data_IF_228680998480
#
_entry.id   IF_228680998480
#
_cell.length_a   1.000
_cell.length_b   1.000
_cell.length_c   1.000
_cell.angle_alpha   90.00
_cell.angle_beta   90.00
_cell.angle_gamma   90.00
#
_symmetry.space_group_name_H-M   'P 1'
#
loop_
_entity.id
_entity.type
_entity.pdbx_description
1 polymer ?
#
# COMPACT_ATOMS: atom_id res chain seq x y z
N UNK A 1 -35.93 0.41 -35.10
CA UNK A 1 -35.29 0.80 -33.71
C UNK A 1 -34.97 -0.62 -32.97
N UNK A 2 -33.58 -1.28 -33.13
CA UNK A 2 -33.07 -2.18 -32.18
C UNK A 2 -33.01 -2.46 -30.87
N UNK A 3 -33.51 -3.11 -30.25
CA UNK A 3 -33.78 -3.39 -28.74
C UNK A 3 -32.46 -3.77 -28.19
N UNK A 4 -32.09 -3.46 -28.02
CA UNK A 4 -30.18 -4.15 -27.55
C UNK A 4 -29.38 -3.15 -26.60
N UNK A 5 -30.12 -2.21 -26.51
CA UNK A 5 -29.28 -1.57 -24.99
C UNK A 5 -29.87 -1.35 -23.27
N UNK A 6 -30.67 -2.23 -22.99
CA UNK A 6 -31.08 -2.20 -22.06
C UNK A 6 -30.04 -2.29 -20.79
N UNK A 7 -29.77 -1.05 -19.87
CA UNK A 7 -28.82 -0.81 -18.83
C UNK A 7 -29.85 -1.72 -17.23
N UNK A 8 -28.98 -2.50 -17.17
CA UNK A 8 -30.17 -2.98 -15.86
C UNK A 8 -28.94 -3.16 -14.81
N UNK A 9 -29.31 -2.18 -13.77
CA UNK A 9 -28.75 -1.85 -12.29
C UNK A 9 -29.44 -2.54 -11.02
N UNK A 10 -28.80 -3.69 -10.47
CA UNK A 10 -29.13 -3.80 -8.99
C UNK A 10 -28.39 -3.50 -7.78
N UNK A 11 -29.02 -2.87 -7.10
CA UNK A 11 -28.02 -2.35 -6.18
C UNK A 11 -28.56 -2.82 -4.29
N UNK A 12 -27.83 -3.91 -3.68
CA UNK A 12 -27.84 -4.67 -2.42
C UNK A 12 -27.60 -4.08 -1.34
N UNK A 13 -27.89 -4.46 -0.24
CA UNK A 13 -27.46 -3.77 1.10
C UNK A 13 -27.24 -4.75 2.27
N UNK A 14 -26.27 -5.18 2.82
CA UNK A 14 -26.17 -5.73 4.07
C UNK A 14 -25.70 -5.07 4.98
N UNK A 15 -26.38 -5.62 6.17
CA UNK A 15 -25.74 -4.70 7.68
C UNK A 15 -26.42 -5.95 8.65
N UNK A 16 -25.28 -6.29 9.63
CA UNK A 16 -25.52 -6.80 10.98
C UNK A 16 -25.45 -5.87 11.81
N UNK A 17 -25.98 -5.84 12.77
CA UNK A 17 -26.01 -5.01 14.14
C UNK A 17 -24.47 -4.84 14.72
N UNK A 18 -23.32 -5.64 13.81
CA UNK A 18 -22.19 -5.51 14.70
C UNK A 18 -21.32 -4.89 13.63
N UNK A 19 -21.95 -4.10 13.31
CA UNK A 19 -21.04 -2.58 12.42
C UNK A 19 -19.89 -3.53 11.30
N UNK A 20 -19.67 -4.77 11.52
CA UNK A 20 -18.91 -5.57 10.33
C UNK A 20 -19.74 -5.83 9.21
N UNK A 21 -21.21 -5.81 9.15
CA UNK A 21 -21.64 -6.26 8.41
C UNK A 21 -22.16 -5.15 7.18
N UNK A 22 -22.17 -4.36 7.50
CA UNK A 22 -22.84 -2.81 7.05
C UNK A 22 -21.92 -2.53 5.57
N UNK A 23 -22.60 -3.57 4.27
CA UNK A 23 -22.12 -3.23 3.30
C UNK A 23 -22.74 -3.19 2.34
N UNK A 24 -22.81 -3.10 0.91
CA UNK A 24 -23.52 -2.59 0.10
C UNK A 24 -22.68 -3.10 -1.48
N UNK A 25 -23.61 -3.77 -2.35
CA UNK A 25 -23.09 -4.68 -3.78
C UNK A 25 -24.27 -4.15 -4.86
N UNK A 26 -23.68 -3.85 -6.09
CA UNK A 26 -24.19 -3.38 -6.82
C UNK A 26 -23.79 -4.09 -8.22
N UNK A 27 -24.54 -4.35 -9.34
CA UNK A 27 -24.38 -5.01 -10.78
C UNK A 27 -25.28 -4.08 -11.69
N UNK A 28 -24.22 -3.77 -12.61
CA UNK A 28 -24.51 -3.01 -13.80
C UNK A 28 -24.16 -3.77 -14.81
N UNK A 29 -25.36 -3.92 -15.43
CA UNK A 29 -25.04 -4.57 -16.84
C UNK A 29 -25.11 -3.33 -18.19
N UNK A 30 -24.45 -3.47 -18.88
CA UNK A 30 -24.58 -2.61 -19.75
C UNK A 30 -24.03 -3.06 -21.29
N UNK A 31 -24.75 -3.46 -22.44
CA UNK A 31 -24.67 -4.31 -23.24
C UNK A 31 -23.43 -5.78 -23.25
N UNK A 32 -22.80 -6.02 -23.48
CA UNK A 32 -21.91 -7.60 -23.07
C UNK A 32 -21.08 -7.05 -21.87
N UNK A 33 -20.88 -6.07 -21.01
CA UNK A 33 -20.11 -5.04 -20.07
C UNK A 33 -21.21 -5.60 -18.90
N UNK A 34 -20.10 -6.13 -17.64
CA UNK A 34 -20.72 -6.00 -16.41
C UNK A 34 -19.97 -5.59 -15.39
N UNK A 35 -20.15 -4.32 -14.76
CA UNK A 35 -19.44 -3.14 -14.03
C UNK A 35 -19.84 -3.66 -12.43
N UNK A 36 -19.57 -4.16 -11.18
CA UNK A 36 -19.59 -4.69 -10.26
C UNK A 36 -19.51 -3.72 -9.02
N UNK A 37 -19.90 -3.05 -8.74
CA UNK A 37 -19.46 -2.16 -7.45
C UNK A 37 -20.22 -2.67 -5.70
N UNK A 38 -18.97 -2.73 -5.00
CA UNK A 38 -19.08 -3.04 -3.52
C UNK A 38 -17.87 -2.57 -2.55
N UNK A 39 -18.99 -2.32 -1.23
CA UNK A 39 -17.95 -1.36 -0.26
C UNK A 39 -18.76 -1.34 1.08
N UNK A 40 -18.27 -0.71 1.63
CA UNK A 40 -19.22 -0.19 2.83
C UNK A 40 -20.37 1.00 2.26
N UNK A 41 -21.53 1.14 2.89
CA UNK A 41 -22.23 1.66 2.94
C UNK A 41 -21.75 3.08 3.08
N UNK A 42 -22.31 4.21 2.09
CA UNK A 42 -21.81 5.73 2.45
C UNK A 42 -19.90 5.70 1.80
N UNK A 43 -19.81 4.71 1.24
CA UNK A 43 -18.76 4.98 0.20
C UNK A 43 -18.41 4.92 -1.37
N UNK A 44 -17.61 5.22 -1.91
CA UNK A 44 -17.25 4.94 -3.18
C UNK A 44 -17.44 3.75 -3.71
N UNK A 45 -16.96 2.77 -2.67
CA UNK A 45 -16.28 0.99 -2.97
C UNK A 45 -15.39 0.76 -3.90
N UNK A 46 -15.20 -0.38 -4.47
CA UNK A 46 -14.51 -1.36 -5.32
C UNK A 46 -15.16 -1.15 -6.36
N UNK A 47 -14.87 -0.97 -7.63
CA UNK A 47 -15.22 -1.19 -8.73
C UNK A 47 -14.53 -2.51 -9.76
N UNK A 48 -15.46 -2.98 -9.80
CA UNK A 48 -15.07 -4.33 -11.23
C UNK A 48 -15.97 -4.06 -12.31
N UNK A 49 -14.53 -4.24 -13.23
CA UNK A 49 -15.48 -4.17 -14.69
C UNK A 49 -14.90 -5.89 -15.73
N UNK A 50 -15.93 -6.37 -16.27
CA UNK A 50 -15.81 -7.64 -17.10
C UNK A 50 -16.41 -7.58 -18.44
N UNK A 51 -16.02 -7.94 -19.15
CA UNK A 51 -16.31 -7.78 -20.67
C UNK A 51 -16.78 -9.54 -21.10
N UNK A 52 -17.65 -10.02 -21.56
CA UNK A 52 -18.82 -11.07 -22.07
C UNK A 52 -18.42 -11.11 -23.59
N UNK A 53 -18.83 -12.35 -24.22
CA UNK A 53 -18.92 -12.84 -25.57
C UNK A 53 -20.22 -12.00 -25.88
N UNK A 54 -21.11 -12.13 -25.44
CA UNK A 54 -22.43 -11.74 -25.50
C UNK A 54 -23.36 -10.82 -24.26
N UNK A 55 -23.91 -10.40 -24.49
CA UNK A 55 -24.58 -9.66 -23.22
C UNK A 55 -25.62 -10.38 -22.14
N UNK A 56 -26.18 -11.72 -22.86
CA UNK A 56 -26.71 -12.72 -21.96
C UNK A 56 -25.95 -13.41 -21.24
N UNK A 57 -24.80 -13.43 -21.60
CA UNK A 57 -23.37 -13.92 -20.43
C UNK A 57 -23.08 -13.26 -19.49
N UNK A 58 -23.31 -11.60 -19.73
CA UNK A 58 -23.40 -10.72 -19.11
C UNK A 58 -24.34 -10.55 -17.71
N UNK A 59 -24.94 -11.07 -18.21
CA UNK A 59 -26.28 -10.96 -17.18
C UNK A 59 -26.91 -12.09 -16.74
N UNK A 60 -26.29 -13.32 -17.54
CA UNK A 60 -26.04 -14.69 -16.11
C UNK A 60 -25.28 -14.32 -15.37
N UNK A 61 -24.11 -14.33 -15.53
CA UNK A 61 -22.49 -13.44 -14.20
C UNK A 61 -23.79 -12.87 -13.49
N UNK A 62 -24.19 -11.12 -13.73
CA UNK A 62 -24.96 -10.86 -12.50
C UNK A 62 -25.83 -11.58 -12.20
N UNK A 63 -26.52 -11.97 -11.99
CA UNK A 63 -27.46 -12.64 -11.91
C UNK A 63 -27.13 -13.61 -11.03
N UNK A 64 -26.08 -14.44 -10.81
CA UNK A 64 -25.30 -15.21 -10.28
C UNK A 64 -24.46 -14.66 -8.96
N UNK A 65 -24.16 -13.98 -9.26
CA UNK A 65 -23.49 -12.86 -8.62
C UNK A 65 -24.59 -12.34 -7.43
N UNK A 66 -25.74 -11.74 -7.80
CA UNK A 66 -26.67 -11.11 -7.16
C UNK A 66 -27.28 -12.37 -6.27
N UNK A 67 -27.44 -13.73 -6.64
CA UNK A 67 -27.85 -14.34 -6.04
C UNK A 67 -26.85 -15.56 -5.21
N UNK A 68 -25.81 -15.22 -5.21
CA UNK A 68 -24.90 -15.60 -4.22
C UNK A 68 -24.91 -14.33 -2.89
N UNK A 69 -25.19 -13.38 -3.33
CA UNK A 69 -24.87 -11.87 -2.14
C UNK A 69 -26.62 -12.25 -1.62
N UNK A 70 -27.71 -12.09 -2.04
CA UNK A 70 -28.86 -12.71 -1.78
C UNK A 70 -28.81 -13.92 -0.36
N UNK A 71 -28.11 -15.16 -0.87
CA UNK A 71 -27.73 -15.44 0.29
C UNK A 71 -27.24 -15.70 1.02
N UNK A 72 -26.50 -14.66 1.05
CA UNK A 72 -25.11 -14.08 1.99
C UNK A 72 -26.35 -13.03 3.17
N UNK A 73 -27.62 -12.74 2.85
CA UNK A 73 -28.29 -12.02 3.51
C UNK A 73 -28.43 -10.77 2.97
N UNK A 74 -28.00 -10.53 1.83
CA UNK A 74 -28.16 -9.08 1.25
C UNK A 74 -29.55 -9.13 0.51
N UNK A 75 -29.96 -7.39 0.92
CA UNK A 75 -31.67 -7.07 0.79
C UNK A 75 -31.39 -6.11 -0.56
N UNK A 76 -32.60 -6.24 -1.65
CA UNK A 76 -32.51 -5.03 -2.60
C UNK A 76 -32.68 -3.76 -1.52
N UNK A 77 -32.23 -2.51 -1.76
CA UNK A 77 -32.16 -1.16 -1.10
C UNK A 77 -31.72 -0.43 -2.44
N UNK A 78 -32.32 0.94 -1.56
CA UNK A 78 -32.14 2.25 -2.57
C UNK A 78 -30.67 2.98 -2.10
N UNK A 79 -30.17 2.87 -2.84
CA UNK A 79 -29.01 3.77 -3.08
C UNK A 79 -29.22 5.36 -2.51
N UNK A 80 -28.40 5.70 -1.49
CA UNK A 80 -28.61 7.00 -0.25
C UNK A 80 -29.63 6.71 0.45
N UNK A 81 -30.44 5.68 0.37
CA UNK A 81 -31.43 5.96 2.03
C UNK A 81 -30.60 5.45 3.43
N UNK A 82 -29.77 4.10 3.02
CA UNK A 82 -28.92 3.82 4.42
C UNK A 82 -27.54 4.68 4.18
N UNK A 83 -27.48 5.96 5.62
CA UNK A 83 -26.40 6.27 5.95
C UNK A 83 -25.17 5.50 6.46
N UNK A 84 -23.93 6.07 6.28
CA UNK A 84 -23.08 5.28 6.79
C UNK A 84 -22.63 5.23 8.19
N UNK A 85 -22.64 3.77 8.44
CA UNK A 85 -22.18 3.49 10.02
C UNK A 85 -20.89 3.55 10.42
N UNK A 86 -20.45 3.93 11.53
CA UNK A 86 -19.27 3.99 12.26
C UNK A 86 -18.85 2.22 12.96
N UNK A 87 -17.95 1.96 12.46
CA UNK A 87 -17.40 0.82 12.95
C UNK A 87 -17.16 1.32 14.38
N UNK A 88 -17.38 0.17 15.29
CA UNK A 88 -16.54 0.37 16.39
C UNK A 88 -15.17 0.13 16.25
N UNK A 89 -14.37 0.76 16.93
CA UNK A 89 -13.11 0.15 16.37
C UNK A 89 -12.70 -0.59 17.88
N UNK A 90 -12.20 -1.71 17.51
CA UNK A 90 -11.70 -2.86 18.96
C UNK A 90 -11.01 -1.44 19.09
N UNK A 91 -10.95 -1.83 20.75
CA UNK A 91 -10.68 -0.45 21.91
C UNK A 91 -8.93 -1.06 22.20
N UNK A 92 -7.88 0.29 21.60
CA UNK A 92 -6.75 -0.08 21.33
C UNK A 92 -6.22 -0.68 22.87
N UNK A 93 -5.19 -1.94 23.06
CA UNK A 93 -4.55 -2.10 24.24
C UNK A 93 -3.24 -1.24 24.29
N UNK A 94 -3.71 -0.02 24.80
CA UNK A 94 -2.42 0.55 24.77
C UNK A 94 -1.62 0.75 26.23
N UNK A 95 -0.25 1.10 26.51
CA UNK A 95 0.52 1.45 27.45
C UNK A 95 -0.47 2.36 28.03
N UNK A 96 -0.15 2.17 29.58
CA UNK A 96 -0.79 2.86 30.76
C UNK A 96 -0.62 4.20 30.23
N UNK A 97 0.62 5.27 29.99
CA UNK A 97 0.84 5.91 30.23
C UNK A 97 0.51 6.86 28.60
N UNK A 98 -0.16 5.71 28.20
CA UNK A 98 -0.94 6.58 27.05
C UNK A 98 -2.73 6.80 27.22
N UNK A 99 -2.99 6.12 28.20
CA UNK A 99 -4.44 6.37 28.87
C UNK A 99 -5.07 7.78 28.37
N UNK A 100 -4.54 8.67 29.06
CA UNK A 100 -4.73 10.32 28.51
C UNK A 100 -5.12 10.38 27.42
N UNK A 101 -4.34 9.84 26.27
CA UNK A 101 -4.33 10.12 24.89
C UNK A 101 -5.14 8.96 24.08
N UNK A 102 -5.95 8.27 24.98
CA UNK A 102 -6.86 7.26 24.06
C UNK A 102 -7.69 7.72 23.17
N UNK A 103 -8.31 8.98 23.04
CA UNK A 103 -8.94 8.99 21.93
C UNK A 103 -8.67 10.06 20.60
N UNK A 104 -7.67 10.75 21.15
CA UNK A 104 -7.10 11.24 19.84
C UNK A 104 -6.22 10.08 19.03
N UNK A 105 -5.77 9.25 19.89
CA UNK A 105 -5.04 7.87 19.30
C UNK A 105 -5.78 6.59 18.53
N UNK A 106 -7.03 6.52 18.90
CA UNK A 106 -8.13 6.10 18.47
C UNK A 106 -8.68 6.50 17.01
N UNK A 107 -8.88 8.22 16.91
CA UNK A 107 -8.81 8.64 16.15
C UNK A 107 -7.94 9.18 15.29
N UNK A 108 -6.88 8.58 15.71
CA UNK A 108 -5.86 8.47 14.40
C UNK A 108 -5.56 7.46 13.58
N UNK A 109 -5.92 6.20 14.19
CA UNK A 109 -6.14 4.87 13.46
C UNK A 109 -6.60 5.06 11.97
N UNK A 110 -5.49 4.60 11.32
CA UNK A 110 -5.68 4.18 9.92
C UNK A 110 -5.55 2.89 9.15
N UNK A 111 -6.36 2.56 8.04
CA UNK A 111 -5.86 1.25 7.56
C UNK A 111 -4.68 1.46 6.63
N UNK A 112 -3.99 -0.26 7.25
CA UNK A 112 -2.86 -0.32 6.17
C UNK A 112 -2.96 -1.99 5.59
N UNK A 113 -1.72 -1.87 4.25
CA UNK A 113 -1.46 -3.19 3.56
C UNK A 113 -0.29 -3.82 4.57
N UNK A 114 0.01 -4.75 5.43
CA UNK A 114 1.05 -5.23 6.30
C UNK A 114 1.70 -6.47 4.99
N UNK A 115 2.66 -6.72 4.95
CA UNK A 115 3.46 -7.53 3.61
C UNK A 115 4.19 -8.43 4.83
N UNK A 116 3.70 -9.93 3.80
CA UNK A 116 4.91 -10.52 4.52
C UNK A 116 5.87 -11.12 3.15
N UNK A 117 7.06 -11.29 3.44
CA UNK A 117 7.35 -12.09 2.20
C UNK A 117 8.07 -13.86 2.52
N UNK A 118 7.86 -14.50 1.57
CA UNK A 118 9.20 -15.92 1.41
C UNK A 118 9.62 -15.76 0.39
N UNK A 119 10.89 -16.72 0.29
CA UNK A 119 11.38 -17.51 -0.70
C UNK A 119 10.43 -17.84 -1.58
N UNK A 120 10.54 -17.63 -3.00
CA UNK A 120 9.80 -18.86 -3.74
C UNK A 120 9.98 -18.35 -5.71
N UNK A 121 9.36 -18.68 -6.45
CA UNK A 121 9.29 -18.97 -7.51
C UNK A 121 7.98 -17.76 -8.04
N UNK A 122 8.08 -16.67 -8.47
CA UNK A 122 6.97 -16.12 -8.91
C UNK A 122 7.09 -15.78 -10.12
N UNK A 123 5.41 -15.35 -10.41
CA UNK A 123 4.96 -15.04 -11.51
C UNK A 123 5.48 -13.66 -12.53
N UNK A 124 5.90 -13.70 -13.53
CA UNK A 124 6.14 -12.19 -13.88
C UNK A 124 5.21 -11.39 -13.53
N UNK A 125 4.26 -10.95 -12.87
CA UNK A 125 3.06 -10.02 -12.56
C UNK A 125 2.64 -10.45 -11.09
N UNK A 126 3.72 -11.16 -10.21
CA UNK A 126 3.25 -11.25 -8.74
C UNK A 126 3.97 -10.02 -7.99
N UNK A 127 3.64 -10.16 -7.00
CA UNK A 127 4.46 -8.92 -5.89
C UNK A 127 5.22 -9.75 -5.64
N UNK A 128 6.67 -9.40 -5.50
CA UNK A 128 7.64 -9.61 -5.06
C UNK A 128 8.63 -8.68 -4.89
N UNK A 129 9.69 -9.31 -3.94
CA UNK A 129 11.00 -8.69 -3.46
C UNK A 129 12.13 -8.77 -4.55
N UNK A 130 12.70 -8.55 -5.59
CA UNK A 130 14.10 -9.00 -6.19
C UNK A 130 13.55 -9.79 -7.53
N UNK A 131 14.52 -10.41 -7.83
CA UNK A 131 14.03 -11.83 -9.24
C UNK A 131 13.66 -10.61 -10.76
N UNK A 132 12.81 -11.73 -11.49
CA UNK A 132 12.63 -11.06 -12.40
C UNK A 132 11.25 -10.28 -12.57
N UNK A 133 11.12 -9.07 -12.80
CA UNK A 133 10.33 -7.51 -12.61
C UNK A 133 9.01 -8.26 -14.08
N UNK A 134 8.02 -7.68 -13.80
CA UNK A 134 7.07 -7.95 -14.86
C UNK A 134 7.47 -6.62 -15.52
N UNK A 135 7.52 -6.93 -17.34
CA UNK A 135 8.04 -5.53 -18.38
C UNK A 135 7.18 -6.42 -19.15
N UNK A 136 6.48 -5.61 -20.06
CA UNK A 136 5.54 -5.44 -21.56
C UNK A 136 6.75 -5.38 -22.72
N UNK A 137 6.69 -6.56 -23.22
CA UNK A 137 7.22 -5.92 -24.51
C UNK A 137 7.61 -4.95 -25.22
N UNK A 138 8.61 -4.46 -25.65
CA UNK A 138 9.20 -2.56 -25.97
C UNK A 138 9.32 -1.73 -24.89
N UNK A 139 8.85 -2.23 -23.86
CA UNK A 139 9.13 -1.17 -22.52
C UNK A 139 10.62 -1.04 -22.20
N UNK A 140 11.25 -0.25 -22.36
CA UNK A 140 13.07 0.07 -21.84
C UNK A 140 13.00 -0.38 -20.70
N UNK A 141 14.35 -1.02 -20.26
CA UNK A 141 15.03 -1.19 -18.87
C UNK A 141 15.00 0.26 -18.01
N UNK A 142 14.73 0.68 -16.48
CA UNK A 142 14.67 1.94 -16.02
C UNK A 142 16.37 2.18 -15.89
N UNK A 143 16.90 3.26 -16.41
CA UNK A 143 18.18 3.57 -15.95
C UNK A 143 18.43 5.23 -15.02
N UNK A 144 19.45 5.15 -14.27
CA UNK A 144 19.89 6.52 -13.46
C UNK A 144 19.97 7.66 -14.23
N UNK A 145 19.81 8.73 -14.03
CA UNK A 145 20.09 9.84 -14.99
C UNK A 145 21.40 9.97 -15.68
N UNK A 146 22.44 9.02 -15.60
CA UNK A 146 23.75 8.85 -16.24
C UNK A 146 23.52 7.99 -17.20
N UNK A 147 22.59 6.76 -17.41
CA UNK A 147 22.35 6.17 -18.07
C UNK A 147 22.90 4.49 -17.36
N UNK A 148 23.04 4.69 -15.98
CA UNK A 148 23.27 3.49 -15.30
C UNK A 148 22.18 2.09 -15.71
N UNK A 149 21.85 1.16 -15.71
CA UNK A 149 20.94 0.25 -15.51
C UNK A 149 20.56 0.71 -13.84
N UNK A 150 18.90 0.69 -13.44
CA UNK A 150 18.57 0.54 -11.97
C UNK A 150 18.60 -1.14 -11.75
N UNK A 151 18.87 -1.30 -10.78
CA UNK A 151 18.27 -3.08 -10.08
C UNK A 151 17.20 -2.94 -9.61
N UNK A 152 15.93 -3.67 -10.03
CA UNK A 152 15.24 -3.91 -9.42
C UNK A 152 14.91 -4.30 -7.92
N UNK A 153 14.02 -3.45 -6.93
CA UNK A 153 13.94 -3.83 -5.67
C UNK A 153 12.64 -4.51 -5.38
N UNK A 154 11.38 -3.71 -5.81
CA UNK A 154 10.21 -4.61 -5.93
C UNK A 154 9.54 -3.92 -6.23
N UNK A 155 8.09 -5.17 -6.63
CA UNK A 155 6.69 -4.68 -7.44
C UNK A 155 5.63 -5.10 -6.69
N UNK A 156 4.51 -4.56 -6.88
CA UNK A 156 3.21 -4.64 -5.80
C UNK A 156 2.33 -4.89 -6.82
N UNK A 157 1.40 -5.77 -7.06
CA UNK A 157 0.15 -5.93 -7.76
C UNK A 157 -0.41 -5.99 -7.22
N UNK A 158 -1.32 -4.80 -7.36
CA UNK A 158 -2.40 -4.12 -6.29
C UNK A 158 -3.97 -5.05 -6.82
N UNK A 159 -4.12 -6.05 -7.71
CA UNK A 159 -4.61 -6.79 -7.67
C UNK A 159 -4.45 -7.71 -6.57
N UNK A 160 -3.56 -8.09 -5.92
CA UNK A 160 -3.30 -9.15 -5.22
C UNK A 160 -3.39 -9.07 -3.79
N UNK A 161 -3.65 -7.69 -3.40
CA UNK A 161 -3.69 -6.55 -2.75
C UNK A 161 -5.02 -6.29 -2.16
N UNK A 162 -5.40 -6.39 -0.79
CA UNK A 162 -6.96 -5.54 -0.16
C UNK A 162 -6.72 -4.22 -0.53
N UNK A 163 -7.91 -3.76 -1.11
CA UNK A 163 -8.28 -2.17 -1.41
C UNK A 163 -8.15 -1.81 -0.44
N UNK A 164 -7.06 -0.62 -0.43
CA UNK A 164 -6.69 0.25 0.51
C UNK A 164 -7.07 1.91 0.47
N UNK A 165 -8.01 2.25 0.80
CA UNK A 165 -8.77 3.51 0.49
C UNK A 165 -8.53 3.88 -0.98
N UNK A 166 -7.85 5.01 -1.33
CA UNK A 166 -7.50 5.41 -2.33
C UNK A 166 -6.16 5.16 -3.15
N UNK A 167 -5.74 3.96 -3.00
CA UNK A 167 -4.70 3.05 -3.67
C UNK A 167 -5.59 2.15 -4.69
N UNK A 168 -4.74 2.25 -5.96
CA UNK A 168 -5.43 1.63 -7.21
C UNK A 168 -5.59 -0.17 -6.71
N UNK A 169 -6.71 -0.45 -7.34
CA UNK A 169 -7.44 -1.29 -7.53
C UNK A 169 -7.16 -2.82 -8.50
N UNK A 170 -5.97 -2.18 -9.20
CA UNK A 170 -5.97 -3.06 -10.18
C UNK A 170 -4.12 -2.37 -10.80
N UNK A 171 -3.20 -3.06 -11.72
CA UNK A 171 -1.90 -2.84 -11.86
C UNK A 171 -0.96 -2.72 -10.91
N UNK A 172 0.52 -2.34 -11.78
CA UNK A 172 1.36 -3.28 -11.25
C UNK A 172 2.79 -1.83 -10.17
N UNK A 173 2.74 -1.49 -9.51
CA UNK A 173 3.82 -0.65 -9.19
C UNK A 173 5.35 -1.23 -8.86
N UNK A 174 6.45 -0.96 -9.51
CA UNK A 174 7.54 -1.19 -9.44
C UNK A 174 8.32 0.43 -9.15
N UNK A 175 9.62 -0.77 -7.88
CA UNK A 175 10.64 0.51 -7.60
C UNK A 175 11.91 -0.07 -7.89
N UNK A 176 12.91 0.19 -8.73
CA UNK A 176 13.55 0.51 -9.19
C UNK A 176 15.03 1.57 -8.48
N UNK A 177 15.85 1.08 -7.96
CA UNK A 177 17.28 1.52 -6.93
C UNK A 177 18.86 1.62 -7.70
N UNK A 178 19.33 2.22 -7.71
CA UNK A 178 21.01 2.27 -7.99
C UNK A 178 21.67 1.59 -6.69
N UNK A 179 22.49 0.39 -6.46
CA UNK A 179 23.06 -0.01 -6.00
C UNK A 179 24.68 1.10 -5.93
N UNK A 180 24.12 2.17 -4.69
CA UNK A 180 25.24 2.82 -4.18
C UNK A 180 25.43 3.41 -2.62
N UNK A 181 26.42 3.94 -2.14
CA UNK A 181 26.35 4.14 -1.23
C UNK A 181 24.85 5.03 0.13
N UNK A 182 24.25 5.13 -0.99
CA UNK A 182 22.44 5.87 -0.09
C UNK A 182 21.61 4.61 -0.95
N UNK A 183 21.75 3.95 -1.54
CA UNK A 183 20.24 2.66 -2.17
C UNK A 183 20.01 3.24 -3.12
N UNK A 184 20.50 4.39 -3.40
CA UNK A 184 20.03 5.38 -4.72
C UNK A 184 19.02 6.51 -3.83
N UNK A 185 19.11 6.58 -3.07
CA UNK A 185 18.33 7.74 -2.26
C UNK A 185 18.81 9.49 -2.37
N UNK A 186 18.53 10.14 -2.59
CA UNK A 186 18.84 12.05 -2.86
C UNK A 186 19.36 12.14 -1.45
N UNK A 187 20.11 11.57 -0.62
CA UNK A 187 19.96 11.85 0.89
C UNK A 187 21.24 13.31 0.88
N UNK A 188 22.10 13.64 -0.04
CA UNK A 188 23.05 14.64 -0.06
C UNK A 188 22.97 15.62 -1.06
N UNK A 189 21.32 15.41 -1.65
CA UNK A 189 20.96 16.87 -1.62
C UNK A 189 20.97 18.42 -0.84
N UNK A 190 21.21 19.24 -1.79
CA UNK A 190 21.55 20.79 -1.58
C UNK A 190 19.97 21.28 -0.18
N UNK A 191 19.38 20.58 -0.59
CA UNK A 191 17.71 20.76 -0.45
C UNK A 191 17.17 19.46 0.32
N UNK A 192 16.61 19.14 1.34
CA UNK A 192 16.85 17.89 1.90
C UNK A 192 14.88 18.52 2.33
N UNK A 193 13.93 18.07 1.02
CA UNK A 193 12.85 18.07 1.42
C UNK A 193 12.06 17.16 0.40
N UNK A 194 10.62 16.66 0.02
CA UNK A 194 10.00 15.72 -0.47
C UNK A 194 10.18 16.34 -2.10
N UNK A 195 10.67 17.32 -2.37
CA UNK A 195 10.61 17.79 -4.11
C UNK A 195 12.05 17.02 -4.06
N UNK A 196 13.13 17.30 -3.70
CA UNK A 196 14.52 16.65 -3.46
C UNK A 196 14.74 15.23 -3.22
N UNK A 197 13.62 15.22 -2.81
CA UNK A 197 14.06 13.07 -2.26
C UNK A 197 12.78 12.71 -3.79
N UNK A 198 12.00 13.15 -4.20
CA UNK A 198 11.51 13.03 -5.15
C UNK A 198 12.06 12.65 -6.86
N UNK A 199 13.34 13.28 -6.62
CA UNK A 199 14.14 13.78 -7.94
C UNK A 199 14.71 12.28 -8.49
N UNK A 200 14.61 11.58 -9.73
CA UNK A 200 14.67 10.85 -10.20
C UNK A 200 15.97 10.03 -10.80
N UNK A 201 17.41 10.61 -9.95
CA UNK A 201 18.31 11.05 -10.34
C UNK A 201 19.17 9.48 -10.51
N UNK A 202 18.60 8.67 -9.08
CA UNK A 202 19.24 7.05 -8.98
C UNK A 202 18.17 6.61 -8.61
N UNK A 203 16.82 6.76 -8.68
CA UNK A 203 15.71 5.76 -8.26
C UNK A 203 14.60 5.82 -9.46
N UNK A 204 13.67 4.80 -9.97
CA UNK A 204 12.54 4.92 -10.65
C UNK A 204 11.69 4.06 -10.01
N UNK A 205 10.23 4.77 -9.89
CA UNK A 205 8.94 4.04 -9.76
C UNK A 205 7.84 4.35 -10.46
N UNK A 206 7.91 2.69 -11.32
CA UNK A 206 6.82 3.07 -12.91
C UNK A 206 5.55 2.23 -12.17
N UNK A 207 4.47 2.75 -12.75
CA UNK A 207 3.28 1.96 -12.66
C UNK A 207 2.84 1.69 -13.80
N UNK A 208 2.32 0.25 -13.90
CA UNK A 208 1.62 0.00 -15.16
C UNK A 208 0.05 -0.78 -14.58
N UNK A 209 -0.78 0.43 -15.66
CA UNK A 209 -2.20 0.02 -14.89
C UNK A 209 -2.68 -1.02 -15.49
N UNK A 210 -2.51 -1.31 -16.43
CA UNK A 210 -2.74 -2.75 -17.54
C UNK A 210 -1.69 -3.66 -17.02
N UNK A 211 -2.10 -5.41 -16.72
CA UNK A 211 -1.48 -6.26 -16.48
C UNK A 211 -1.32 -7.40 -17.86
N UNK A 212 -0.55 -7.74 -18.34
CA UNK A 212 -0.76 -8.77 -19.15
C UNK A 212 0.14 -10.25 -18.32
N UNK A 213 -0.73 -10.71 -18.63
CA UNK A 213 -0.67 -12.43 -17.99
C UNK A 213 -0.15 -13.30 -18.83
N UNK A 214 0.76 -13.14 -19.99
CA UNK A 214 0.57 -13.70 -20.66
C UNK A 214 2.79 -13.70 -20.71
N UNK A 215 3.04 -14.57 -20.76
CA UNK A 215 5.35 -14.47 -20.70
C UNK A 215 5.58 -14.16 -22.34
N UNK A 216 4.82 -14.92 -23.64
CA UNK A 216 5.11 -14.38 -24.62
C UNK A 216 4.87 -13.06 -24.71
N UNK A 217 4.05 -11.93 -24.28
CA UNK A 217 4.07 -10.80 -24.23
C UNK A 217 5.19 -10.36 -23.73
N UNK A 218 6.12 -10.58 -22.61
CA UNK A 218 7.20 -9.81 -21.51
C UNK A 218 8.53 -10.13 -22.29
N UNK A 219 9.33 -8.36 -21.87
CA UNK A 219 10.52 -8.86 -21.59
C UNK A 219 11.13 -9.16 -20.37
N UNK A 220 11.93 -10.42 -20.51
CA UNK A 220 12.29 -11.12 -19.12
C UNK A 220 13.80 -11.32 -18.36
N UNK A 221 13.77 -10.55 -20.18
CA UNK A 221 15.90 -9.72 -19.94
C UNK A 221 15.70 -9.07 -18.52
N UNK A 222 17.01 -9.38 -17.63
CA UNK A 222 17.32 -8.64 -16.46
C UNK A 222 18.69 -8.40 -17.12
N UNK A 223 19.42 -6.93 -17.26
CA UNK A 223 20.65 -6.80 -17.35
C UNK A 223 21.32 -6.77 -16.12
N UNK A 224 22.30 -7.09 -16.36
CA UNK A 224 23.66 -6.69 -15.37
C UNK A 224 23.92 -5.36 -14.59
N UNK A 225 23.32 -5.10 -13.17
CA UNK A 225 23.64 -4.00 -12.73
C UNK A 225 25.02 -4.13 -12.40
N UNK A 226 26.00 -3.12 -12.25
CA UNK A 226 27.24 -2.49 -11.86
C UNK A 226 27.15 -2.82 -10.22
N UNK A 227 28.19 -3.95 -9.72
CA UNK A 227 28.42 -3.83 -8.20
C UNK A 227 29.59 -2.79 -7.79
N UNK A 228 28.83 -1.73 -6.88
CA UNK A 228 29.14 -0.96 -5.62
C UNK A 228 29.68 -1.20 -4.45
N UNK A 229 30.59 -0.50 -3.51
CA UNK A 229 31.29 -1.29 -2.56
C UNK A 229 30.03 -1.06 -1.68
N UNK A 230 29.03 -0.20 -1.59
CA UNK A 230 27.99 -0.73 -0.55
C UNK A 230 26.81 -1.36 -1.28
N UNK A 231 26.68 -1.93 -2.04
CA UNK A 231 25.55 -2.65 -3.03
C UNK A 231 24.42 -2.16 -2.81
N UNK A 232 23.35 -3.30 -2.63
CA UNK A 232 21.89 -3.27 -2.59
C UNK A 232 21.48 -4.25 -1.23
N UNK A 233 20.17 -3.47 -1.20
CA UNK A 233 19.84 -4.14 0.73
C UNK A 233 19.27 -5.51 0.59
N UNK A 234 19.41 -6.09 -0.73
CA UNK A 234 19.28 -7.69 -0.79
C UNK A 234 20.23 -7.85 -2.40
N UNK A 235 20.35 -9.33 -2.51
CA UNK A 235 20.50 -9.58 -3.35
C UNK A 235 19.19 -9.86 -4.75
N UNK A 236 19.33 -8.46 -5.30
CA UNK A 236 18.32 -8.64 -6.68
C UNK A 236 17.97 -9.85 -7.55
N UNK A 237 18.77 -10.58 -7.64
CA UNK A 237 18.24 -12.28 -8.56
C UNK A 237 17.63 -12.91 -7.46
N UNK A 238 17.71 -12.90 -5.86
CA UNK A 238 16.58 -13.52 -5.10
C UNK A 238 15.16 -13.07 -5.21
N UNK A 239 13.95 -13.90 -5.37
CA UNK A 239 13.02 -13.49 -5.10
C UNK A 239 12.37 -14.05 -3.89
N UNK A 240 12.00 -12.86 -3.35
CA UNK A 240 11.01 -13.02 -2.22
C UNK A 240 9.26 -12.95 -2.48
N UNK A 241 8.28 -13.79 -2.63
CA UNK A 241 6.85 -13.65 -3.09
C UNK A 241 6.30 -13.02 -1.50
N UNK A 242 5.51 -11.64 -2.32
CA UNK A 242 5.25 -10.99 -1.13
C UNK A 242 3.53 -11.12 -1.19
N UNK A 243 2.51 -11.05 0.12
CA UNK A 243 1.28 -11.08 1.07
C UNK A 243 0.65 -10.15 1.15
N UNK A 244 -0.53 -9.47 1.19
CA UNK A 244 -0.41 -7.96 1.83
C UNK A 244 -1.90 -9.02 2.54
N UNK A 245 -1.89 -8.46 3.71
CA UNK A 245 -3.45 -8.44 5.02
C UNK A 245 -3.90 -6.87 5.35
N UNK A 246 -4.83 -6.83 4.79
CA UNK A 246 -5.35 -5.48 5.77
C UNK A 246 -5.22 -5.32 7.23
N UNK A 247 -4.59 -4.37 7.54
CA UNK A 247 -4.62 -4.05 9.20
C UNK A 247 -4.98 -2.65 9.36
N UNK A 248 -4.97 -2.40 10.50
CA UNK A 248 -5.01 -0.63 10.97
C UNK A 248 -3.98 -0.31 12.23
N UNK A 249 -3.69 0.34 12.44
CA UNK A 249 -2.95 0.59 13.64
C UNK A 249 -2.92 2.34 13.36
N UNK A 250 -3.06 2.88 14.79
CA UNK A 250 -2.61 4.32 15.53
C UNK A 250 -1.64 5.20 14.71
N UNK A 251 -1.62 6.59 14.81
CA UNK A 251 0.23 7.48 14.36
C UNK A 251 0.96 6.35 15.03
N UNK A 252 2.26 6.27 14.52
CA UNK A 252 3.04 5.56 14.98
C UNK A 252 4.32 6.80 15.21
N UNK A 253 4.99 6.46 16.59
CA UNK A 253 5.51 7.47 17.37
C UNK A 253 6.99 8.30 16.47
N UNK A 254 6.86 7.90 14.91
CA UNK A 254 8.08 8.10 14.51
C UNK A 254 7.20 9.10 13.32
N UNK A 255 5.92 9.36 13.00
CA UNK A 255 5.12 9.82 12.10
C UNK A 255 5.37 11.43 12.82
N UNK A 256 6.13 12.35 11.97
CA UNK A 256 5.69 13.86 12.37
C UNK A 256 4.45 14.34 12.75
N UNK A 257 3.02 13.36 12.17
CA UNK A 257 1.69 13.43 13.10
C UNK A 257 1.43 13.34 14.85
N UNK A 258 2.06 12.41 15.19
CA UNK A 258 2.47 11.95 16.47
C UNK A 258 2.32 12.72 17.58
N UNK A 259 3.09 13.99 17.74
CA UNK A 259 3.15 15.00 18.36
C UNK A 259 2.04 15.90 18.45
N UNK A 260 1.37 16.22 17.31
CA UNK A 260 0.01 17.17 16.93
C UNK A 260 -1.16 16.17 17.20
N UNK A 261 -1.19 14.97 17.22
CA UNK A 261 -2.21 14.07 17.89
C UNK A 261 -2.36 13.47 19.31
N UNK A 262 -1.38 13.79 20.03
CA UNK A 262 -1.03 13.77 21.74
C UNK A 262 -0.67 14.74 22.10
N UNK A 263 -0.23 16.23 21.78
CA UNK A 263 0.30 17.12 22.33
C UNK A 263 1.51 16.91 22.86
N UNK A 264 1.83 15.59 22.61
CA UNK A 264 3.25 15.42 23.50
C UNK A 264 4.61 14.75 22.83
N UNK A 265 5.95 14.59 22.72
CA UNK A 265 6.57 13.67 22.02
C UNK A 265 6.29 12.41 22.84
N UNK A 266 6.75 11.60 21.70
CA UNK A 266 6.88 9.81 22.21
C UNK A 266 7.57 9.94 23.66
N UNK A 267 8.87 10.17 23.81
CA UNK A 267 9.62 9.71 24.94
C UNK A 267 9.29 10.96 25.83
N UNK A 268 8.50 11.78 26.11
CA UNK A 268 7.75 12.42 26.97
C UNK A 268 6.59 11.26 27.75
N UNK A 269 6.02 11.02 27.02
CA UNK A 269 4.75 9.70 27.20
C UNK A 269 5.04 8.50 27.63
N UNK A 270 5.85 7.79 26.78
CA UNK A 270 6.86 6.70 26.76
C UNK A 270 7.93 6.29 27.82
N UNK A 271 8.96 7.43 27.63
CA UNK A 271 10.56 7.22 28.21
C UNK A 271 10.84 8.04 29.80
N UNK A 272 9.25 7.86 30.10
CA UNK A 272 9.02 9.18 31.59
C UNK A 272 10.07 8.44 32.86
N UNK A 273 11.03 9.40 33.36
CA UNK A 273 12.15 9.31 34.14
C UNK A 273 12.26 8.38 35.20
N UNK A 274 10.92 7.73 35.96
CA UNK A 274 11.03 6.81 37.01
C UNK A 274 11.39 5.40 36.39
N UNK A 275 11.16 5.22 35.17
CA UNK A 275 10.78 4.21 34.42
C UNK A 275 12.53 3.24 33.78
N UNK A 276 12.86 2.03 34.17
CA UNK A 276 14.27 1.62 33.81
C UNK A 276 14.64 1.52 32.37
N UNK A 277 15.44 1.47 31.76
CA UNK A 277 15.87 1.26 30.11
C UNK A 277 14.91 0.56 29.61
N UNK A 278 15.04 -0.72 30.10
CA UNK A 278 14.43 -1.74 29.73
C UNK A 278 12.86 -1.25 29.90
N UNK A 279 12.22 -0.96 30.65
CA UNK A 279 10.78 -0.88 30.74
C UNK A 279 10.66 -0.08 29.53
N UNK A 280 11.06 1.15 29.43
CA UNK A 280 11.03 2.06 28.05
C UNK A 280 11.13 1.19 26.98
N UNK A 281 11.96 0.85 26.85
CA UNK A 281 12.24 -0.19 25.31
C UNK A 281 10.96 -0.65 24.98
N UNK A 282 10.51 -1.25 26.08
CA UNK A 282 9.57 -2.45 26.23
C UNK A 282 8.17 -1.83 25.66
N UNK A 283 8.07 -0.94 25.90
CA UNK A 283 7.05 0.32 25.83
C UNK A 283 6.71 0.93 25.01
N UNK A 284 7.63 1.60 24.08
CA UNK A 284 8.30 1.87 22.60
C UNK A 284 7.63 0.68 21.57
N UNK A 285 8.55 -0.67 22.54
CA UNK A 285 8.09 -1.80 21.10
C UNK A 285 6.74 -2.45 21.12
N UNK A 286 6.14 -2.14 22.32
CA UNK A 286 4.57 -2.21 22.64
C UNK A 286 3.58 -1.54 21.76
N UNK A 287 4.21 -0.22 21.99
CA UNK A 287 3.29 0.65 20.58
C UNK A 287 3.45 0.72 19.57
N UNK A 288 4.93 0.29 19.18
CA UNK A 288 5.42 0.27 17.98
C UNK A 288 4.09 -1.19 16.91
N UNK A 289 4.20 -2.11 17.47
CA UNK A 289 3.66 -3.47 17.29
C UNK A 289 2.26 -3.13 16.69
N UNK A 290 1.76 -2.11 17.90
CA UNK A 290 0.48 -1.65 18.33
C UNK A 290 0.07 -0.62 16.39
N UNK A 291 1.07 0.43 16.35
CA UNK A 291 1.00 1.41 15.27
C UNK A 291 1.14 0.66 13.97
N UNK A 292 1.83 -0.27 13.93
CA UNK A 292 2.06 -0.99 12.65
C UNK A 292 3.44 -1.17 12.33
N UNK A 293 4.46 -2.26 12.28
CA UNK A 293 5.67 -2.12 11.91
C UNK A 293 5.92 -2.92 10.71
N UNK A 294 7.30 -2.41 10.29
CA UNK A 294 7.40 -3.77 9.20
C UNK A 294 7.54 -3.60 7.90
N UNK A 295 7.35 -4.36 6.81
CA UNK A 295 6.81 -4.32 5.51
C UNK A 295 5.56 -3.87 5.52
N UNK A 296 4.88 -2.68 4.71
CA UNK A 296 3.66 -2.15 5.03
C UNK A 296 3.10 -1.45 3.55
N UNK A 297 2.03 -1.13 2.80
CA UNK A 297 1.40 0.10 2.11
C UNK A 297 0.45 0.83 3.20
N UNK A 298 0.99 2.34 2.74
CA UNK A 298 0.27 2.82 3.67
C UNK A 298 0.00 2.71 5.31
N UNK A 299 -0.96 3.49 6.19
CA UNK A 299 -0.81 3.95 7.51
C UNK A 299 0.14 4.87 7.36
N UNK A 300 0.65 4.54 8.44
CA UNK A 300 2.20 5.81 9.21
C UNK A 300 3.12 4.89 8.79
N UNK A 301 4.18 5.79 8.57
CA UNK A 301 5.85 5.02 8.42
C UNK A 301 6.29 5.05 10.03
N UNK A 302 7.46 4.32 9.90
CA UNK A 302 8.57 4.05 10.82
C UNK A 302 9.80 4.55 10.15
N UNK A 303 10.50 4.97 11.28
CA UNK A 303 11.71 5.62 10.97
C UNK A 303 12.83 5.55 11.77
N UNK A 304 14.33 4.86 11.61
CA UNK A 304 15.04 4.65 12.67
C UNK A 304 15.41 6.19 12.95
N UNK A 305 15.60 7.41 12.35
CA UNK A 305 16.02 8.36 12.63
C UNK A 305 14.77 9.21 12.77
N UNK A 306 14.88 10.25 11.99
CA UNK A 306 13.67 11.06 11.95
C UNK A 306 13.22 11.37 10.20
N UNK A 307 11.63 11.35 10.76
CA UNK A 307 10.33 11.55 9.40
C UNK A 307 10.89 12.92 8.61
N UNK A 308 11.57 12.79 7.40
CA UNK A 308 12.23 13.60 6.65
C UNK A 308 10.64 14.53 5.81
N UNK A 309 9.34 14.50 6.35
CA UNK A 309 8.74 15.03 6.14
C UNK A 309 8.59 16.46 7.01
N UNK A 310 7.91 17.90 6.35
CA UNK A 310 7.68 18.82 6.96
C UNK A 310 6.16 18.72 8.06
N UNK A 311 5.70 19.24 8.67
CA UNK A 311 4.47 19.23 9.79
C UNK A 311 3.30 19.42 8.24
N UNK A 312 3.76 20.11 7.88
CA UNK A 312 2.25 20.64 7.11
C UNK A 312 2.45 19.54 5.41
N UNK A 313 3.52 18.79 5.20
CA UNK A 313 3.68 18.03 3.96
C UNK A 313 2.41 16.79 3.85
N UNK A 314 1.80 17.62 3.10
CA UNK A 314 0.58 16.20 2.49
C UNK A 314 0.97 14.72 2.47
N UNK A 315 2.16 14.39 1.78
CA UNK A 315 2.47 13.02 1.55
C UNK A 315 2.33 12.09 2.39
N UNK A 316 1.94 11.02 1.87
CA UNK A 316 1.33 10.01 2.51
C UNK A 316 2.65 8.41 2.11
N UNK A 317 2.19 7.60 2.97
CA UNK A 317 2.90 6.95 2.65
C UNK A 317 2.39 5.45 1.78
N UNK A 318 3.68 5.55 0.67
CA UNK A 318 2.96 4.37 -0.68
C UNK A 318 3.64 2.95 0.11
N UNK A 319 5.24 2.46 0.32
CA UNK A 319 5.89 1.42 0.52
C UNK A 319 6.66 1.31 1.45
N UNK A 320 6.47 0.77 2.45
CA UNK A 320 7.47 0.79 3.56
C UNK A 320 8.54 -0.52 3.51
N UNK A 321 9.73 -0.60 3.55
CA UNK A 321 10.81 -1.57 3.20
C UNK A 321 11.39 -1.92 4.26
N UNK A 322 11.40 -2.49 5.44
CA UNK A 322 12.24 -2.71 6.43
C UNK A 322 13.20 -3.75 6.50
N UNK A 323 14.44 -3.73 7.25
CA UNK A 323 15.20 -4.40 7.38
C UNK A 323 14.70 -6.28 7.88
N UNK A 324 15.20 -6.89 7.49
CA UNK A 324 14.33 -8.20 7.48
C UNK A 324 15.29 -9.96 7.22
N UNK A 325 15.72 -9.75 8.43
CA UNK A 325 16.54 -11.46 8.42
C UNK A 325 15.99 -12.47 7.39
N UNK A 326 14.48 -12.78 7.65
CA UNK A 326 13.63 -13.81 6.83
C UNK A 326 14.02 -13.71 5.18
N UNK A 327 13.91 -12.42 5.13
CA UNK A 327 14.07 -11.83 3.25
C UNK A 327 15.31 -11.66 2.92
N UNK A 328 16.83 -12.27 4.14
CA UNK A 328 18.07 -11.22 3.78
C UNK A 328 18.36 -10.34 3.21
N UNK A 329 17.54 -9.53 3.90
CA UNK A 329 17.76 -7.99 3.52
C UNK A 329 18.12 -6.59 4.73
N UNK A 330 18.70 -5.94 4.45
CA UNK A 330 19.34 -4.98 4.93
C UNK A 330 19.62 -3.66 5.04
N UNK A 331 19.32 -2.97 5.37
CA UNK A 331 19.14 -1.24 5.28
C UNK A 331 20.35 -0.41 5.90
N UNK A 332 21.80 -0.63 5.39
CA UNK A 332 22.83 -0.21 6.51
C UNK A 332 22.50 -1.50 8.03
N UNK A 333 22.79 -0.19 9.30
CA UNK A 333 22.51 -0.64 10.18
C UNK A 333 21.42 -1.04 11.03
N UNK A 334 20.73 -2.05 10.48
CA UNK A 334 18.98 -2.50 10.78
C UNK A 334 18.11 -1.54 10.09
N UNK A 335 18.09 -0.61 9.29
CA UNK A 335 17.67 0.87 8.93
C UNK A 335 16.14 0.01 8.29
N UNK A 336 15.26 1.23 7.79
CA UNK A 336 13.99 0.83 7.35
C UNK A 336 14.25 1.98 5.34
N UNK A 337 13.29 1.65 4.79
CA UNK A 337 12.82 2.53 3.47
C UNK A 337 11.48 2.66 3.86
N UNK A 338 11.10 4.07 2.62
CA UNK A 338 10.11 4.73 2.81
C UNK A 338 9.75 5.33 1.19
N UNK A 339 8.96 5.13 0.66
CA UNK A 339 8.61 5.94 -0.55
C UNK A 339 7.16 6.46 -0.12
N UNK A 340 7.41 7.67 -0.33
CA UNK A 340 5.77 8.77 -0.28
C UNK A 340 5.65 9.18 -1.69
N UNK A 341 4.16 9.49 -1.49
CA UNK A 341 3.30 10.06 -2.80
C UNK A 341 2.79 11.07 -2.29
N UNK A 342 1.89 11.96 -2.79
CA UNK A 342 0.94 13.60 -2.58
C UNK A 342 -0.29 12.29 -2.91
N UNK A 343 -0.99 12.88 -2.20
CA UNK A 343 -2.87 12.08 -2.38
C UNK A 343 -3.86 12.19 -3.91
N UNK A 344 -2.95 13.89 -4.47
CA UNK A 344 -3.52 14.17 -5.51
C UNK A 344 -2.86 13.03 -6.52
N UNK A 345 -1.35 12.97 -5.92
CA UNK A 345 -0.79 12.02 -7.31
C UNK A 345 -0.94 10.65 -7.55
N UNK A 346 -1.52 9.76 -6.05
CA UNK A 346 -1.74 8.79 -5.63
C UNK A 346 -3.74 8.14 -6.39
N UNK A 347 -4.61 9.38 -6.08
CA UNK A 347 -5.65 9.55 -6.76
C UNK A 347 -5.19 9.88 -8.67
N UNK A 348 -4.91 10.51 -8.95
CA UNK A 348 -4.40 10.62 -10.57
C UNK A 348 -3.26 9.34 -11.13
N UNK A 349 -3.32 8.15 -10.17
CA UNK A 349 -2.20 7.47 -10.41
C UNK A 349 -1.13 7.77 -11.28
N UNK A 350 -0.40 8.72 -10.37
CA UNK A 350 1.02 9.61 -11.58
C UNK A 350 2.08 9.43 -9.90
N UNK A 351 2.65 8.13 -10.50
CA UNK A 351 3.81 7.53 -9.65
C UNK A 351 5.15 8.15 -10.08
N UNK A 352 5.31 9.07 -11.10
CA UNK A 352 5.97 9.79 -11.48
C UNK A 352 6.81 10.69 -10.51
N UNK A 353 6.20 11.29 -9.48
CA UNK A 353 6.48 11.98 -8.29
C UNK A 353 6.91 11.52 -6.87
N UNK A 354 6.82 9.97 -7.16
CA UNK A 354 7.06 9.59 -5.91
C UNK A 354 8.69 9.31 -4.83
N UNK A 355 8.43 10.49 -3.87
CA UNK A 355 9.65 10.38 -3.24
C UNK A 355 10.04 8.66 -2.34
N UNK A 356 11.77 8.80 -2.60
CA UNK A 356 11.87 7.49 -1.71
C UNK A 356 13.36 8.21 -0.51
N UNK A 357 13.33 7.71 0.67
CA UNK A 357 14.03 7.85 1.42
C UNK A 357 14.56 6.89 2.39
N UNK A 358 14.94 6.48 2.93
CA UNK A 358 15.39 6.12 4.08
C UNK A 358 16.94 6.36 5.23
N UNK A 359 16.59 5.47 6.45
CA UNK A 359 17.76 5.78 7.44
C UNK A 359 17.97 4.56 7.89
N UNK A 360 18.96 4.01 9.00
CA UNK A 360 19.31 3.38 9.70
C UNK A 360 20.13 3.95 10.90
N UNK A 361 20.07 2.65 11.85
CA UNK A 361 20.82 2.76 13.25
C UNK A 361 22.10 4.00 13.46
#
# INVERSE_FOLDING_TARGET
MRETDRTMLTYLEFSDGTGKGHKFYEARTEGSTLTLRYGRIGTEGQTQVKSFPTPEAALAEADRKLTEKRSKGYVEATLGERGKQAVPVPALRLPKALAAHRDALETSVRPYVSLTGHAGKAQPWTSKLGGTPYRPLGSAWPHAQDGTPLAFLAQINFAEMSLLGDFPGQGIVQFFIRGNDFYGANLDAVHYDMAALASTINFQVIYHPAVVEDETQLDLKVPAVPAEDFGLPHDPATTYVLRGTLKSGPVTTDDRAFEAVTGHRAWELLGADEAGEDEVEHAFERYAKLAGTGHKLGGYPNFTQNDPRALEDPHVLLFQLDSDDDLNMMWGDVGIANFFISPQDLAQRDFSRVAYHWDCG
#
